data_IF_578904861671
#
_entry.id   IF_578904861671
#
_cell.length_a   1.000
_cell.length_b   1.000
_cell.length_c   1.000
_cell.angle_alpha   90.00
_cell.angle_beta   90.00
_cell.angle_gamma   90.00
#
_symmetry.space_group_name_H-M   'P 1'
#
loop_
_entity.id
_entity.type
_entity.pdbx_description
1 polymer ?
#
# COMPACT_ATOMS: atom_id res chain seq x y z
N UNK A 1 33.11 -4.81 28.15
CA UNK A 1 32.54 -4.66 26.68
C UNK A 1 31.10 -4.69 27.04
N UNK A 2 30.59 -3.56 27.18
CA UNK A 2 29.05 -3.46 27.50
C UNK A 2 27.96 -3.31 26.18
N UNK A 3 27.98 -4.36 26.44
CA UNK A 3 25.89 -4.84 25.40
C UNK A 3 25.28 -4.01 25.36
N UNK A 4 25.31 -2.94 24.26
CA UNK A 4 23.86 -1.62 23.83
C UNK A 4 23.44 -2.59 23.45
N UNK A 5 22.24 -3.46 23.84
CA UNK A 5 21.02 -3.35 23.41
C UNK A 5 20.24 -2.39 22.91
N UNK A 6 20.62 -1.74 21.92
CA UNK A 6 19.44 -0.23 21.74
C UNK A 6 17.80 -1.40 21.39
N UNK A 7 17.35 -1.40 22.49
CA UNK A 7 16.22 -1.60 22.27
C UNK A 7 15.25 -0.11 22.15
N UNK A 8 14.79 0.36 21.09
CA UNK A 8 13.72 1.09 21.04
C UNK A 8 12.81 1.21 22.22
N UNK A 9 12.59 2.25 22.94
CA UNK A 9 11.44 2.38 23.42
C UNK A 9 10.04 1.72 22.61
N UNK A 10 9.52 0.48 23.42
CA UNK A 10 7.47 0.10 22.88
C UNK A 10 7.10 1.51 22.25
N UNK A 11 6.53 1.85 21.59
CA UNK A 11 5.81 3.26 21.73
C UNK A 11 4.77 2.80 22.41
N UNK A 12 4.25 4.16 23.33
CA UNK A 12 3.23 4.15 24.12
C UNK A 12 1.98 3.94 23.13
N UNK A 13 1.89 3.76 21.92
CA UNK A 13 1.10 3.70 20.57
C UNK A 13 0.94 2.34 20.66
N UNK A 14 1.91 1.12 21.18
CA UNK A 14 1.41 0.10 21.02
C UNK A 14 -0.23 -0.63 21.82
N UNK A 15 -0.07 0.10 23.37
CA UNK A 15 -1.42 -0.07 23.80
C UNK A 15 -2.78 0.51 23.32
N UNK A 16 -2.60 1.87 22.55
CA UNK A 16 -3.36 2.65 21.87
C UNK A 16 -4.23 1.56 20.60
N UNK A 17 -3.04 1.23 19.82
CA UNK A 17 -3.81 0.86 18.41
C UNK A 17 -4.42 -0.99 18.40
N UNK A 18 -4.06 -1.60 19.90
CA UNK A 18 -4.33 -2.63 19.98
C UNK A 18 -6.08 -2.47 20.48
N UNK A 19 -6.37 -1.13 21.49
CA UNK A 19 -7.34 -0.68 21.49
C UNK A 19 -8.16 -0.50 21.03
N UNK A 20 -7.63 0.69 20.03
CA UNK A 20 -8.55 0.98 18.62
C UNK A 20 -9.30 -0.28 18.03
N UNK A 21 -8.14 -1.63 17.49
CA UNK A 21 -8.31 -2.71 17.13
C UNK A 21 -9.45 -3.29 17.86
N UNK A 22 -9.36 -3.54 19.01
CA UNK A 22 -10.41 -4.47 20.22
C UNK A 22 -11.83 -3.48 19.51
N UNK A 23 -11.88 -2.22 19.96
CA UNK A 23 -13.30 -1.45 19.48
C UNK A 23 -14.09 -1.70 18.57
N UNK A 24 -12.84 -2.24 17.44
CA UNK A 24 -13.52 -2.13 15.74
C UNK A 24 -14.20 -3.79 15.77
N UNK A 25 -13.36 -4.76 16.69
CA UNK A 25 -13.90 -5.95 16.84
C UNK A 25 -15.61 -6.60 16.85
N UNK A 26 -15.95 -5.29 17.56
CA UNK A 26 -17.69 -5.36 18.10
C UNK A 26 -18.48 -5.27 16.87
N UNK A 27 -18.01 -4.07 16.23
CA UNK A 27 -18.42 -3.28 14.87
C UNK A 27 -17.98 -4.19 13.72
N UNK A 28 -17.10 -5.08 13.65
CA UNK A 28 -16.43 -5.89 12.28
C UNK A 28 -17.41 -7.23 11.76
N UNK A 29 -17.98 -7.09 12.92
CA UNK A 29 -18.85 -8.70 13.00
C UNK A 29 -19.64 -8.56 11.89
N UNK A 30 -20.19 -8.09 11.66
CA UNK A 30 -21.15 -7.51 10.46
C UNK A 30 -20.75 -7.19 8.99
N UNK A 31 -19.87 -7.53 8.48
CA UNK A 31 -18.97 -7.46 7.19
C UNK A 31 -18.02 -8.80 7.10
N UNK A 32 -18.48 -9.97 7.12
CA UNK A 32 -17.42 -11.21 7.48
C UNK A 32 -17.14 -11.90 6.23
N UNK A 33 -17.63 -11.34 5.13
CA UNK A 33 -17.69 -12.37 4.24
C UNK A 33 -17.42 -11.82 2.91
N UNK A 34 -16.90 -10.70 2.45
CA UNK A 34 -16.02 -10.18 0.79
C UNK A 34 -15.29 -8.97 0.98
N UNK A 35 -14.31 -9.42 1.05
CA UNK A 35 -13.38 -8.02 0.86
C UNK A 35 -13.23 -7.30 -0.21
N UNK A 36 -13.45 -7.71 -1.73
CA UNK A 36 -13.70 -6.63 -2.70
C UNK A 36 -14.97 -6.14 -2.11
N UNK A 37 -16.68 -6.19 -1.81
CA UNK A 37 -17.48 -5.79 -1.85
C UNK A 37 -16.76 -4.51 -0.93
N UNK A 38 -16.44 -4.97 0.44
CA UNK A 38 -15.74 -4.25 1.27
C UNK A 38 -15.12 -2.98 0.72
N UNK A 39 -13.86 -3.12 0.10
CA UNK A 39 -12.92 -2.46 -0.50
C UNK A 39 -13.89 -1.29 -1.82
N UNK A 40 -14.38 -2.03 -2.11
CA UNK A 40 -15.79 -1.03 -3.58
C UNK A 40 -16.54 -0.16 -2.26
N UNK A 41 -17.05 -0.38 -1.14
CA UNK A 41 -17.41 0.13 -0.84
C UNK A 41 -17.22 1.53 0.20
N UNK A 42 -15.78 1.10 0.50
CA UNK A 42 -14.80 1.81 1.25
C UNK A 42 -14.43 2.82 0.44
N UNK A 43 -13.69 2.25 -0.93
CA UNK A 43 -13.38 3.18 -1.87
C UNK A 43 -13.96 4.40 -2.54
N UNK A 44 -15.66 4.01 -2.73
CA UNK A 44 -17.05 5.36 -3.08
C UNK A 44 -17.35 6.08 -1.29
N UNK A 45 -16.79 5.11 -0.17
CA UNK A 45 -17.63 6.30 0.99
C UNK A 45 -16.79 8.04 0.72
N UNK A 46 -16.25 8.15 0.86
CA UNK A 46 -15.25 9.76 0.39
C UNK A 46 -16.18 10.06 -0.82
N UNK A 47 -17.70 10.51 -1.16
CA UNK A 47 -18.10 11.05 -2.26
C UNK A 47 -18.20 10.34 -3.56
N UNK A 48 -19.66 10.22 -3.59
CA UNK A 48 -19.28 10.08 -5.33
C UNK A 48 -19.09 11.42 -5.46
N UNK A 49 -18.20 11.92 -5.94
CA UNK A 49 -17.86 13.21 -7.05
C UNK A 49 -18.80 13.25 -8.13
N UNK A 50 -20.10 13.90 -7.89
CA UNK A 50 -21.20 13.89 -9.26
C UNK A 50 -20.20 14.93 -10.16
N UNK A 51 -20.34 14.79 -11.29
CA UNK A 51 -19.64 15.64 -12.12
C UNK A 51 -20.11 17.15 -12.29
N UNK A 52 -19.33 18.18 -12.09
CA UNK A 52 -20.32 19.63 -12.56
C UNK A 52 -21.63 20.07 -12.70
N UNK A 53 -22.36 19.03 -13.05
CA UNK A 53 -23.94 18.80 -13.74
C UNK A 53 -24.38 17.73 -12.75
N UNK A 54 -23.72 16.75 -11.66
CA UNK A 54 -24.42 16.38 -10.74
C UNK A 54 -24.98 14.83 -11.40
N UNK A 55 -24.26 14.50 -12.47
CA UNK A 55 -24.15 12.90 -12.91
C UNK A 55 -22.97 12.05 -12.16
N UNK A 56 -23.34 10.70 -11.90
CA UNK A 56 -22.24 9.92 -11.55
C UNK A 56 -21.35 9.76 -13.14
N UNK A 57 -20.24 9.54 -13.13
CA UNK A 57 -19.55 9.10 -13.70
C UNK A 57 -19.44 8.42 -13.85
N UNK A 58 -19.95 7.06 -14.65
CA UNK A 58 -19.77 6.01 -14.78
C UNK A 58 -18.56 5.30 -15.15
N UNK A 59 -17.62 4.57 -15.01
CA UNK A 59 -16.49 3.50 -14.86
C UNK A 59 -16.68 3.70 -17.06
N UNK A 60 -15.92 3.98 -17.61
CA UNK A 60 -15.58 3.35 -19.18
C UNK A 60 -15.14 1.82 -19.35
N UNK A 61 -15.93 0.91 -19.62
CA UNK A 61 -15.09 0.19 -20.59
C UNK A 61 -13.72 -0.20 -19.99
N UNK A 62 -12.83 -1.35 -19.32
CA UNK A 62 -11.59 -0.94 -19.74
C UNK A 62 -11.20 -1.51 -21.21
N UNK A 63 -10.25 -0.85 -21.52
CA UNK A 63 -9.74 -0.86 -22.78
C UNK A 63 -9.06 -2.23 -23.18
N UNK A 64 -9.50 -3.22 -23.64
CA UNK A 64 -8.71 -4.54 -24.10
C UNK A 64 -7.46 -4.23 -24.98
N UNK A 65 -6.28 -4.06 -24.19
CA UNK A 65 -5.18 -4.19 -25.04
C UNK A 65 -4.49 -5.61 -25.50
N UNK A 66 -4.40 -5.84 -26.34
CA UNK A 66 -3.50 -7.40 -26.73
C UNK A 66 -2.83 -7.57 -25.57
N UNK A 67 -2.61 -9.03 -25.25
CA UNK A 67 -1.40 -9.56 -24.05
C UNK A 67 -0.68 -9.47 -24.41
N UNK A 68 0.86 -8.19 -23.62
CA UNK A 68 1.62 -8.66 -24.23
C UNK A 68 2.65 -10.28 -23.60
N UNK A 69 3.52 -10.44 -24.67
CA UNK A 69 4.04 -11.63 -25.00
C UNK A 69 5.48 -10.87 -24.27
N UNK A 70 5.95 -11.44 -23.13
CA UNK A 70 7.01 -11.59 -22.33
C UNK A 70 7.95 -12.22 -22.74
N UNK A 71 9.07 -11.94 -23.61
CA UNK A 71 9.85 -13.18 -23.15
C UNK A 71 11.05 -13.26 -22.40
N UNK A 72 11.48 -14.72 -22.37
CA UNK A 72 12.93 -14.47 -21.42
C UNK A 72 13.50 -13.46 -21.46
N UNK A 73 14.30 -13.24 -22.39
CA UNK A 73 15.08 -12.20 -22.37
C UNK A 73 14.70 -10.91 -21.83
N UNK A 74 13.56 -10.13 -22.13
CA UNK A 74 12.88 -9.18 -21.36
C UNK A 74 12.45 -9.64 -19.91
N UNK A 75 12.18 -10.40 -19.35
CA UNK A 75 12.15 -10.82 -18.07
C UNK A 75 13.92 -10.66 -17.79
N UNK A 76 14.75 -11.15 -18.02
CA UNK A 76 16.27 -11.25 -17.45
C UNK A 76 16.30 -9.66 -17.35
N UNK A 77 16.23 -9.18 -18.30
CA UNK A 77 16.60 -7.53 -18.27
C UNK A 77 15.89 -7.17 -17.27
N UNK A 78 14.59 -6.90 -17.35
CA UNK A 78 13.82 -6.73 -15.99
C UNK A 78 14.58 -7.04 -14.73
N UNK A 79 14.80 -8.12 -14.43
CA UNK A 79 15.51 -8.91 -13.20
C UNK A 79 17.03 -8.62 -12.88
N UNK A 80 18.01 -8.06 -14.08
CA UNK A 80 18.99 -7.63 -14.10
C UNK A 80 19.31 -6.12 -13.62
N UNK A 81 17.81 -5.18 -14.66
CA UNK A 81 17.61 -3.84 -14.07
C UNK A 81 17.50 -3.89 -12.17
N UNK A 82 16.35 -4.52 -11.91
CA UNK A 82 15.62 -4.43 -10.41
C UNK A 82 17.04 -4.99 -8.85
N UNK A 83 17.87 -5.60 -10.08
CA UNK A 83 19.07 -6.30 -8.80
C UNK A 83 19.94 -5.13 -8.63
N UNK A 84 20.08 -4.03 -9.43
CA UNK A 84 21.11 -3.29 -9.40
C UNK A 84 20.53 -2.46 -8.08
N UNK A 85 21.77 -2.09 -6.92
CA UNK A 85 21.09 -1.13 -5.79
C UNK A 85 20.49 0.08 -6.14
N UNK A 86 19.62 1.15 -5.43
CA UNK A 86 19.63 2.25 -6.14
C UNK A 86 20.11 3.00 -4.61
N UNK A 87 21.07 3.93 -4.99
CA UNK A 87 21.70 4.97 -4.01
C UNK A 87 20.50 5.98 -3.11
N UNK A 88 20.26 4.88 -2.06
CA UNK A 88 19.27 5.60 -0.90
C UNK A 88 20.58 7.28 -0.48
N UNK A 89 19.94 8.53 -0.29
CA UNK A 89 20.85 9.60 0.06
C UNK A 89 20.42 9.73 1.64
N UNK A 90 21.10 9.69 2.95
CA UNK A 90 21.30 10.01 4.33
C UNK A 90 19.77 10.78 4.37
N UNK A 91 20.01 11.75 3.75
CA UNK A 91 18.51 13.14 3.97
C UNK A 91 17.35 12.28 3.27
N UNK A 92 17.38 11.25 2.23
CA UNK A 92 16.20 10.74 2.24
C UNK A 92 15.59 9.75 3.46
N UNK A 93 17.02 9.23 3.67
CA UNK A 93 16.44 8.60 5.15
C UNK A 93 15.93 9.31 6.55
N UNK A 94 16.65 10.52 6.88
CA UNK A 94 15.55 11.02 7.79
C UNK A 94 14.32 11.86 7.32
N UNK A 95 14.05 12.16 6.09
CA UNK A 95 13.33 13.20 5.64
C UNK A 95 12.17 11.75 5.90
N UNK A 96 12.02 10.38 5.21
CA UNK A 96 10.97 9.32 6.17
C UNK A 96 10.99 9.20 7.08
N UNK A 97 12.25 9.12 7.92
CA UNK A 97 11.71 8.86 9.65
C UNK A 97 11.67 10.51 10.31
N UNK A 98 11.25 11.50 9.36
CA UNK A 98 10.70 12.45 10.25
C UNK A 98 9.13 12.80 9.48
N UNK A 99 8.74 12.15 8.38
CA UNK A 99 7.93 12.65 7.49
C UNK A 99 6.69 11.59 7.28
N UNK A 100 7.29 10.07 7.62
CA UNK A 100 6.75 8.59 7.64
C UNK A 100 6.73 8.29 6.31
N UNK A 101 6.59 9.07 5.35
CA UNK A 101 7.10 8.82 3.75
C UNK A 101 8.03 10.05 3.06
N UNK A 102 8.63 9.12 1.95
CA UNK A 102 9.37 9.40 1.14
C UNK A 102 8.76 9.33 -0.15
N UNK A 103 8.92 10.44 -1.49
CA UNK A 103 8.97 9.95 -2.79
C UNK A 103 10.25 9.78 -3.94
N UNK A 104 10.43 8.60 -4.45
CA UNK A 104 12.03 8.49 -4.89
C UNK A 104 11.69 8.89 -6.78
N UNK A 105 12.93 9.73 -6.94
CA UNK A 105 12.96 9.34 -8.42
C UNK A 105 13.79 8.27 -9.20
N UNK A 106 13.44 8.17 -10.29
CA UNK A 106 14.48 6.96 -11.13
C UNK A 106 14.42 5.98 -10.06
N UNK A 107 13.23 5.24 -9.63
CA UNK A 107 13.82 4.03 -8.85
C UNK A 107 13.79 3.40 -9.79
N UNK A 108 12.90 2.54 -10.94
CA UNK A 108 12.70 1.59 -11.72
C UNK A 108 12.17 2.16 -13.58
N UNK A 109 12.92 1.87 -14.22
CA UNK A 109 13.08 2.41 -15.44
C UNK A 109 10.98 2.17 -16.24
N UNK A 110 11.06 3.36 -16.58
CA UNK A 110 9.93 3.68 -17.48
C UNK A 110 9.09 2.88 -18.70
N UNK A 111 10.18 2.36 -19.09
CA UNK A 111 9.55 0.73 -20.02
C UNK A 111 9.41 -0.60 -19.56
N UNK A 112 10.07 -0.69 -18.48
CA UNK A 112 9.45 -2.04 -17.53
C UNK A 112 8.11 -1.66 -16.71
N UNK A 113 7.92 -0.58 -16.55
CA UNK A 113 6.78 -0.05 -16.04
C UNK A 113 5.65 0.09 -16.92
N UNK A 114 5.92 0.35 -18.17
CA UNK A 114 4.97 0.13 -19.29
C UNK A 114 4.69 -1.56 -19.28
N UNK A 115 5.26 -2.20 -19.07
CA UNK A 115 5.05 -3.83 -19.17
C UNK A 115 4.38 -4.29 -18.48
N UNK A 116 5.12 -3.55 -17.03
CA UNK A 116 4.24 -4.17 -15.61
C UNK A 116 2.41 -3.48 -16.26
N UNK A 117 2.50 -2.46 -16.17
CA UNK A 117 0.74 -1.70 -16.11
C UNK A 117 0.52 -2.85 -17.15
N UNK A 118 0.98 -2.67 -18.51
CA UNK A 118 0.21 -3.72 -19.56
C UNK A 118 -0.40 -4.96 -18.57
N UNK A 119 0.75 -5.68 -18.40
CA UNK A 119 0.66 -6.83 -17.07
C UNK A 119 -0.26 -7.17 -16.37
N UNK A 120 -0.91 -6.19 -15.47
CA UNK A 120 -1.62 -5.72 -14.40
C UNK A 120 -2.70 -5.57 -14.86
N UNK A 121 -3.23 -4.87 -16.10
CA UNK A 121 -4.37 -4.56 -16.48
C UNK A 121 -5.10 -5.75 -17.34
N UNK A 122 -4.53 -7.08 -17.86
CA UNK A 122 -4.92 -8.24 -18.46
C UNK A 122 -5.27 -9.27 -17.10
N UNK A 123 -4.11 -9.25 -16.13
CA UNK A 123 -5.03 -9.79 -14.83
C UNK A 123 -6.04 -9.19 -14.29
N UNK A 124 -6.36 -8.00 -14.14
CA UNK A 124 -7.43 -7.32 -13.45
C UNK A 124 -8.33 -7.54 -14.40
N UNK A 125 -8.20 -7.71 -16.04
CA UNK A 125 -9.57 -8.13 -16.83
C UNK A 125 -9.40 -9.50 -16.81
N UNK A 126 -8.65 -10.37 -16.59
CA UNK A 126 -8.95 -11.97 -16.52
C UNK A 126 -9.78 -12.22 -14.82
N UNK A 127 -9.56 -11.85 -13.68
CA UNK A 127 -10.06 -12.22 -12.53
C UNK A 127 -11.25 -11.39 -12.25
N UNK A 128 -11.83 -9.84 -13.18
CA UNK A 128 -12.82 -9.18 -12.66
C UNK A 128 -13.91 -8.89 -14.05
N UNK A 129 -13.33 -9.42 -14.93
CA UNK A 129 -14.11 -9.02 -16.54
C UNK A 129 -13.96 -7.32 -16.91
N UNK A 130 -14.11 -6.93 -18.56
CA UNK A 130 -13.72 -5.89 -18.58
C UNK A 130 -14.92 -5.18 -18.12
N UNK A 131 -16.79 -5.31 -17.74
CA UNK A 131 -17.33 -4.42 -17.99
C UNK A 131 -18.17 -4.99 -16.44
N UNK A 132 -17.30 -5.32 -15.60
CA UNK A 132 -17.70 -5.65 -13.97
C UNK A 132 -18.37 -4.40 -13.31
N UNK A 133 -18.35 -3.02 -14.00
CA UNK A 133 -18.98 -1.60 -13.32
C UNK A 133 -18.92 -1.72 -12.16
N UNK A 134 -17.17 -1.92 -11.56
CA UNK A 134 -16.35 -1.46 -10.81
C UNK A 134 -15.91 -0.17 -10.69
N UNK A 135 -15.98 0.62 -9.88
CA UNK A 135 -15.00 1.53 -9.54
C UNK A 135 -13.81 1.91 -9.07
N UNK A 136 -13.54 0.79 -8.41
CA UNK A 136 -12.31 0.20 -7.93
C UNK A 136 -11.81 -1.36 -8.33
N UNK A 137 -10.89 -1.27 -8.60
CA UNK A 137 -10.28 -2.92 -9.15
C UNK A 137 -8.96 -3.05 -8.41
N UNK A 138 -9.01 -4.48 -7.28
CA UNK A 138 -7.82 -4.31 -6.97
C UNK A 138 -7.79 -6.21 -7.14
N UNK A 139 -6.50 -6.74 -7.38
CA UNK A 139 -5.61 -8.11 -7.17
C UNK A 139 -4.82 -8.22 -6.24
N UNK A 140 -4.63 -9.52 -5.44
CA UNK A 140 -3.64 -9.48 -4.90
C UNK A 140 -2.71 -10.63 -4.81
N UNK A 141 -2.01 -10.86 -4.37
CA UNK A 141 -0.63 -12.26 -4.39
C UNK A 141 -0.73 -12.42 -5.62
N UNK A 142 -0.51 -11.53 -6.93
CA UNK A 142 -0.34 -11.97 -8.23
C UNK A 142 1.27 -12.20 -8.15
N UNK A 143 1.78 -11.87 -7.46
CA UNK A 143 3.66 -12.59 -7.89
C UNK A 143 3.46 -13.92 -7.37
N UNK A 144 2.66 -14.59 -7.19
CA UNK A 144 2.41 -16.25 -6.64
C UNK A 144 2.14 -16.90 -8.04
N UNK A 145 1.41 -16.29 -9.41
CA UNK A 145 0.91 -16.43 -10.40
C UNK A 145 1.37 -16.07 -11.68
N UNK A 146 2.05 -14.74 -11.44
CA UNK A 146 2.62 -13.75 -12.44
C UNK A 146 4.01 -13.91 -12.43
N UNK A 147 5.18 -14.34 -13.22
CA UNK A 147 6.60 -14.16 -13.33
C UNK A 147 7.29 -12.46 -13.38
N UNK A 148 6.33 -11.73 -14.27
CA UNK A 148 6.26 -10.56 -14.04
C UNK A 148 6.73 -9.70 -13.28
N UNK A 149 5.08 -9.78 -12.59
CA UNK A 149 4.75 -8.82 -11.12
C UNK A 149 5.88 -9.38 -10.07
N UNK A 150 6.43 -10.80 -10.33
CA UNK A 150 7.14 -11.39 -9.03
C UNK A 150 8.58 -11.06 -9.03
N UNK A 151 8.91 -10.18 -10.54
CA UNK A 151 10.35 -9.66 -10.26
C UNK A 151 10.00 -8.26 -9.57
N UNK A 152 9.24 -7.56 -10.19
CA UNK A 152 8.75 -6.32 -8.99
C UNK A 152 9.22 -6.49 -7.85
N UNK A 153 8.06 -7.63 -7.37
CA UNK A 153 7.25 -7.95 -5.53
C UNK A 153 8.25 -8.14 -5.09
N UNK A 154 9.31 -9.10 -5.98
CA UNK A 154 10.47 -9.58 -4.93
C UNK A 154 11.66 -8.87 -5.34
N UNK A 155 11.37 -7.52 -6.37
CA UNK A 155 12.99 -6.92 -6.27
C UNK A 155 14.13 -6.68 -5.19
N UNK A 156 15.10 -6.68 -5.54
CA UNK A 156 16.27 -6.76 -4.14
C UNK A 156 16.10 -5.22 -4.49
N UNK A 157 16.12 -3.99 -5.62
CA UNK A 157 16.54 -2.87 -5.01
C UNK A 157 15.34 -2.38 -3.96
N UNK A 158 13.73 -2.38 -4.75
CA UNK A 158 12.60 -1.89 -4.04
C UNK A 158 12.68 -2.41 -2.46
N UNK A 159 13.22 -3.91 -1.83
CA UNK A 159 13.54 -4.44 -0.94
C UNK A 159 14.66 -3.78 0.23
N UNK A 160 15.71 -3.55 -0.74
CA UNK A 160 17.05 -2.41 -0.30
C UNK A 160 16.22 -1.40 0.62
N UNK A 161 15.59 -0.62 -0.33
CA UNK A 161 14.94 0.73 -0.26
C UNK A 161 14.18 0.45 1.17
N UNK A 162 13.44 -0.31 1.15
CA UNK A 162 12.48 -0.23 2.34
C UNK A 162 12.92 -0.62 3.46
N UNK A 163 14.49 -1.69 3.32
CA UNK A 163 15.02 -2.18 4.65
C UNK A 163 16.00 -1.09 5.30
N UNK A 164 16.68 0.22 4.10
CA UNK A 164 17.42 1.13 4.67
C UNK A 164 16.73 2.29 5.40
N UNK A 165 15.24 2.50 4.73
CA UNK A 165 14.09 3.63 5.26
C UNK A 165 13.99 2.80 6.60
N UNK A 166 13.60 1.94 6.55
CA UNK A 166 13.13 1.57 7.98
C UNK A 166 14.06 1.23 9.54
N UNK A 167 15.35 1.33 8.84
CA UNK A 167 16.60 0.75 9.40
C UNK A 167 16.67 -0.57 9.66
N UNK A 168 16.81 -1.65 9.68
CA UNK A 168 16.83 -3.20 9.63
C UNK A 168 17.12 -3.81 8.62
N UNK A 169 17.87 -4.69 8.99
CA UNK A 169 18.71 -5.39 8.41
C UNK A 169 17.80 -6.24 7.40
N UNK A 170 17.39 -6.55 7.32
CA UNK A 170 16.30 -7.40 6.77
C UNK A 170 15.11 -7.35 6.68
N UNK A 171 14.38 -7.01 5.41
CA UNK A 171 12.77 -7.20 5.47
C UNK A 171 12.81 -8.49 4.33
N UNK A 172 11.20 -9.04 4.87
CA UNK A 172 10.27 -9.86 3.84
C UNK A 172 9.07 -9.34 3.55
N UNK A 173 8.54 -9.79 2.30
CA UNK A 173 7.33 -9.29 1.66
C UNK A 173 5.91 -10.16 3.03
N UNK A 174 5.37 -8.80 2.46
CA UNK A 174 3.84 -9.37 3.13
C UNK A 174 2.72 -9.41 2.36
N UNK A 175 2.36 -8.76 1.41
CA UNK A 175 1.82 -8.88 0.00
C UNK A 175 2.02 -7.92 -1.20
N UNK A 176 1.57 -8.01 -2.46
CA UNK A 176 1.44 -7.08 -2.96
C UNK A 176 -0.28 -7.15 -3.36
N UNK A 177 -0.18 -5.78 -4.01
CA UNK A 177 -1.78 -5.57 -4.50
C UNK A 177 -1.62 -4.76 -5.58
N UNK A 178 -2.36 -4.95 -6.16
CA UNK A 178 -2.68 -3.86 -7.56
C UNK A 178 -3.83 -3.40 -7.41
N UNK A 179 -3.96 -1.79 -7.62
CA UNK A 179 -4.71 -0.66 -7.28
C UNK A 179 -5.20 -0.04 -8.69
N UNK A 180 -6.30 -0.26 -9.20
CA UNK A 180 -6.61 0.26 -10.02
C UNK A 180 -8.32 1.29 -9.83
N UNK A 181 -7.93 2.90 -9.89
CA UNK A 181 -9.08 3.29 -10.28
C UNK A 181 -9.65 3.31 -11.50
N UNK A 182 -10.71 3.03 -11.70
CA UNK A 182 -11.69 3.40 -12.81
C UNK A 182 -11.68 4.91 -12.92
N UNK A 183 -12.39 5.32 -14.39
CA UNK A 183 -12.97 6.84 -14.22
C UNK A 183 -14.28 7.42 -13.67
N UNK A 184 -14.30 8.25 -12.71
CA UNK A 184 -15.12 8.15 -12.01
C UNK A 184 -15.02 8.08 -10.33
N UNK A 185 -13.99 7.06 -10.23
CA UNK A 185 -14.07 6.62 -9.01
C UNK A 185 -13.50 7.73 -8.07
N UNK A 186 -14.17 7.89 -7.10
CA UNK A 186 -14.37 8.46 -5.69
C UNK A 186 -12.64 8.61 -4.92
N UNK A 187 -13.01 9.71 -3.96
CA UNK A 187 -11.56 9.80 -3.19
C UNK A 187 -11.20 8.58 -2.16
N UNK A 188 -10.48 7.81 -1.80
CA UNK A 188 -10.15 7.15 -1.01
C UNK A 188 -9.76 7.33 0.36
N UNK A 189 -10.43 7.32 1.14
CA UNK A 189 -10.31 8.25 2.87
C UNK A 189 -9.40 7.36 3.53
N UNK A 190 -9.07 9.07 4.45
CA UNK A 190 -7.81 9.12 5.24
C UNK A 190 -7.69 7.48 6.24
N UNK A 191 -6.34 7.22 6.00
CA UNK A 191 -6.14 5.97 7.02
C UNK A 191 -4.61 5.71 7.27
N UNK A 192 -4.00 4.89 7.59
CA UNK A 192 -2.68 4.03 8.25
C UNK A 192 -2.87 3.00 8.14
N UNK A 193 -1.80 2.38 7.25
CA UNK A 193 -1.85 0.54 7.15
C UNK A 193 -1.88 0.00 8.48
N UNK A 194 -0.93 0.18 9.63
CA UNK A 194 -0.97 -0.33 10.87
C UNK A 194 -2.19 -1.25 10.95
N UNK A 195 -3.70 -0.46 11.12
CA UNK A 195 -4.84 -1.48 11.44
C UNK A 195 -4.70 -2.93 10.26
N UNK A 196 -4.29 -2.86 9.20
CA UNK A 196 -4.85 -3.72 8.28
C UNK A 196 -3.63 -5.26 8.34
N UNK A 197 -2.73 -4.61 8.95
CA UNK A 197 -0.84 -5.40 9.32
C UNK A 197 -1.26 -5.79 10.72
N UNK A 198 -1.72 -7.55 10.65
CA UNK A 198 -1.12 -8.44 12.04
C UNK A 198 0.06 -8.08 12.08
N UNK A 199 0.96 -7.52 12.27
CA UNK A 199 2.61 -7.62 12.56
C UNK A 199 2.35 -7.11 13.67
N UNK A 200 2.71 -7.80 15.00
CA UNK A 200 3.47 -7.08 15.75
C UNK A 200 5.38 -6.17 15.78
N UNK A 201 5.30 -6.41 14.57
CA UNK A 201 6.39 -4.48 14.37
C UNK A 201 5.59 -2.96 13.77
N UNK A 202 6.57 -2.36 14.14
CA UNK A 202 6.32 -0.95 13.35
C UNK A 202 7.15 -0.97 12.50
N UNK A 203 8.27 -1.60 12.14
CA UNK A 203 8.82 -1.62 10.88
C UNK A 203 8.14 -2.24 9.71
N UNK A 204 7.06 -1.34 9.19
CA UNK A 204 6.56 -2.30 8.03
C UNK A 204 6.24 -0.72 7.57
N UNK A 205 6.76 -0.99 6.11
CA UNK A 205 6.07 0.40 4.82
C UNK A 205 5.86 -0.28 3.62
N UNK A 206 4.97 0.59 3.10
CA UNK A 206 4.71 -0.11 1.69
C UNK A 206 5.70 0.81 0.42
N UNK A 207 5.65 -0.02 -0.49
CA UNK A 207 6.34 0.58 -1.50
C UNK A 207 5.09 0.78 -2.59
N UNK A 208 4.76 1.98 -3.00
CA UNK A 208 3.45 2.45 -3.45
C UNK A 208 4.28 2.72 -5.23
N UNK A 209 3.97 1.97 -6.35
CA UNK A 209 4.66 2.03 -7.50
C UNK A 209 3.65 2.50 -8.38
N UNK A 210 3.52 3.55 -8.81
CA UNK A 210 2.70 4.10 -10.23
C UNK A 210 2.78 3.38 -11.12
N UNK A 211 1.85 3.03 -12.15
CA UNK A 211 2.31 2.39 -13.56
C UNK A 211 2.18 3.21 -14.34
N UNK A 212 1.64 4.58 -14.59
CA UNK A 212 1.67 5.62 -15.78
C UNK A 212 2.07 6.98 -14.38
N UNK A 213 2.47 7.99 -15.20
CA UNK A 213 2.38 9.51 -15.00
C UNK A 213 1.05 9.30 -14.02
N UNK A 214 1.10 9.97 -13.29
CA UNK A 214 -0.27 10.67 -12.02
C UNK A 214 -0.43 11.84 -12.03
N UNK A 215 -1.51 12.82 -12.86
CA UNK A 215 -1.59 14.11 -12.20
C UNK A 215 -2.40 14.49 -11.76
N UNK A 216 -2.51 15.41 -10.44
CA UNK A 216 -3.62 15.67 -9.95
C UNK A 216 -5.04 15.41 -10.21
N UNK A 217 -5.34 15.70 -10.81
CA UNK A 217 -7.08 15.23 -11.28
C UNK A 217 -7.10 13.37 -11.89
N UNK A 218 -6.01 12.96 -11.69
CA UNK A 218 -6.12 11.41 -11.99
C UNK A 218 -5.92 10.37 -10.40
N UNK A 219 -6.12 11.40 -9.43
CA UNK A 219 -5.98 11.22 -8.33
C UNK A 219 -4.95 10.18 -7.27
N UNK A 220 -3.47 11.42 -7.27
CA UNK A 220 -2.18 10.72 -6.71
C UNK A 220 -2.85 10.50 -5.33
N UNK A 221 -1.67 9.59 -4.55
CA UNK A 221 -1.52 9.39 -3.43
C UNK A 221 -1.08 10.45 -2.54
N UNK A 222 -1.46 10.93 -1.33
CA UNK A 222 -1.51 12.20 -0.55
C UNK A 222 -1.36 11.57 0.30
N UNK A 223 0.32 12.58 1.36
CA UNK A 223 0.57 12.32 2.59
C UNK A 223 0.31 13.47 3.73
N UNK A 224 -0.28 13.07 5.14
CA UNK A 224 0.13 13.53 6.32
C UNK A 224 1.06 13.87 6.42
N UNK A 225 2.21 14.54 6.42
CA UNK A 225 3.71 14.46 6.69
C UNK A 225 3.79 14.89 8.66
N UNK A 226 4.51 14.06 8.62
CA UNK A 226 5.41 13.84 10.10
C UNK A 226 4.26 12.60 10.67
N UNK A 227 5.42 11.41 11.03
CA UNK A 227 5.82 9.74 11.53
C UNK A 227 4.34 10.31 12.87
N UNK A 228 4.60 11.10 13.54
CA UNK A 228 4.06 11.31 14.45
C UNK A 228 2.53 11.33 14.41
N UNK A 229 1.92 11.65 13.81
CA UNK A 229 0.48 12.29 13.14
C UNK A 229 -0.46 11.48 13.69
N UNK A 230 -0.26 10.10 14.37
CA UNK A 230 -1.43 9.43 14.54
C UNK A 230 -1.26 9.83 15.93
N UNK A 231 -0.54 10.36 16.84
CA UNK A 231 -0.68 10.65 18.26
C UNK A 231 -1.57 11.85 18.24
N UNK A 232 -2.28 12.72 17.26
CA UNK A 232 -3.29 13.43 17.42
C UNK A 232 -4.82 13.14 16.94
N UNK A 233 -4.81 11.97 16.60
CA UNK A 233 -6.13 11.09 16.26
C UNK A 233 -6.36 9.57 17.46
N UNK A 234 -5.30 9.72 18.24
CA UNK A 234 -5.38 8.67 19.73
C UNK A 234 -6.44 8.22 20.13
N UNK A 235 -7.37 9.72 20.65
CA UNK A 235 -8.48 9.65 21.06
C UNK A 235 -9.31 9.06 20.19
N UNK A 236 -9.15 9.54 18.93
CA UNK A 236 -10.52 9.12 17.84
C UNK A 236 -11.01 7.61 17.40
N UNK A 237 -11.98 6.96 18.01
CA UNK A 237 -12.29 5.95 17.18
C UNK A 237 -12.47 5.96 16.11
N UNK A 238 -11.72 4.59 15.73
CA UNK A 238 -11.64 3.80 14.06
C UNK A 238 -12.86 3.77 13.82
N UNK A 239 -13.57 4.02 12.58
CA UNK A 239 -14.78 3.53 12.26
C UNK A 239 -14.68 3.73 10.69
N UNK A 240 -14.84 2.65 10.09
CA UNK A 240 -14.62 2.44 8.09
C UNK A 240 -16.39 2.07 7.71
N UNK A 241 -17.02 2.22 8.99
CA UNK A 241 -18.66 1.97 8.30
C UNK A 241 -19.69 3.15 7.76
N UNK A 242 -18.24 4.41 7.49
CA UNK A 242 -18.73 5.54 6.98
C UNK A 242 -18.06 6.47 7.15
N UNK A 243 -18.53 7.83 6.42
CA UNK A 243 -17.47 8.77 6.06
C UNK A 243 -16.42 9.61 7.05
N UNK A 244 -17.56 9.34 8.85
CA UNK A 244 -17.17 10.38 9.42
C UNK A 244 -15.99 10.24 10.47
N UNK A 245 -15.14 9.27 10.46
CA UNK A 245 -13.87 9.05 10.74
C UNK A 245 -12.79 10.06 9.51
N UNK A 246 -13.04 9.50 8.22
CA UNK A 246 -12.05 10.31 7.46
C UNK A 246 -12.42 11.54 7.39
N UNK A 247 -13.87 12.81 8.03
CA UNK A 247 -14.03 13.81 7.84
C UNK A 247 -13.28 14.17 9.21
N UNK A 248 -13.06 13.39 10.41
CA UNK A 248 -12.84 14.28 11.51
C UNK A 248 -11.24 14.19 11.38
N UNK A 249 -10.38 12.92 10.51
CA UNK A 249 -8.81 12.94 10.45
C UNK A 249 -8.74 14.03 9.39
N UNK A 250 -9.40 14.73 8.18
CA UNK A 250 -9.19 15.72 8.12
C UNK A 250 -9.26 17.19 8.32
N UNK A 251 -10.13 16.82 9.20
CA UNK A 251 -10.41 18.33 10.15
C UNK A 251 -9.35 18.88 10.88
N UNK A 252 -9.20 17.33 12.02
CA UNK A 252 -7.77 17.04 12.94
C UNK A 252 -6.35 17.59 11.57
N UNK A 253 -6.30 17.59 11.14
CA UNK A 253 -5.12 17.65 10.28
C UNK A 253 -5.18 19.20 9.94
N UNK A 254 -6.28 19.71 9.59
CA UNK A 254 -6.27 21.25 9.07
C UNK A 254 -6.21 21.80 10.78
N UNK A 255 -6.73 21.64 11.40
CA UNK A 255 -6.71 22.22 12.85
C UNK A 255 -4.71 22.99 13.47
N UNK A 256 -4.37 21.65 12.91
CA UNK A 256 -2.95 21.15 13.56
C UNK A 256 -2.27 21.91 12.73
N UNK A 257 -2.40 22.47 11.14
CA UNK A 257 -1.91 22.45 10.14
C UNK A 257 -0.60 22.00 9.68
N UNK A 258 -1.17 20.31 9.52
CA UNK A 258 -0.05 19.03 9.40
C UNK A 258 -0.03 19.46 8.09
N UNK A 259 1.17 19.56 6.91
CA UNK A 259 1.18 19.47 5.56
C UNK A 259 0.70 18.13 4.80
N UNK A 260 0.47 18.76 3.97
CA UNK A 260 -0.18 17.19 3.18
C UNK A 260 0.43 17.64 1.69
N UNK A 261 1.43 16.64 1.19
CA UNK A 261 1.72 16.23 -0.08
C UNK A 261 0.83 15.96 -1.02
N UNK A 262 0.16 16.20 -1.54
CA UNK A 262 -0.90 15.84 -2.63
C UNK A 262 -0.14 15.66 -4.36
N UNK A 263 1.11 15.75 -4.32
CA UNK A 263 1.57 16.34 -5.80
C UNK A 263 1.32 14.84 -6.20
N UNK A 264 1.49 15.10 -7.89
CA UNK A 264 1.63 14.50 -8.67
C UNK A 264 2.77 13.56 -8.72
N UNK A 265 2.91 12.33 -9.30
CA UNK A 265 3.93 11.38 -9.86
C UNK A 265 4.27 11.22 -11.19
N UNK A 266 5.07 11.33 -11.31
CA UNK A 266 6.04 11.06 -12.75
C UNK A 266 6.31 9.40 -12.88
N UNK A 267 6.03 8.94 -14.02
CA UNK A 267 6.48 7.71 -14.46
C UNK A 267 7.93 7.51 -13.67
N UNK A 268 7.79 6.33 -13.25
CA UNK A 268 9.71 6.02 -12.70
C UNK A 268 9.66 6.17 -11.38
N UNK A 269 8.97 7.24 -10.56
CA UNK A 269 8.77 7.47 -9.15
C UNK A 269 7.97 6.93 -8.50
N UNK A 270 8.41 6.61 -7.44
CA UNK A 270 7.87 5.24 -6.02
C UNK A 270 7.73 6.09 -5.24
N UNK A 271 6.93 6.03 -4.43
CA UNK A 271 6.35 6.63 -3.02
C UNK A 271 6.54 5.13 -2.21
N UNK A 272 7.48 5.25 -0.78
CA UNK A 272 7.64 4.82 0.49
C UNK A 272 6.88 5.67 1.57
N UNK A 273 6.06 4.89 1.77
CA UNK A 273 5.40 4.98 3.45
C UNK A 273 5.36 3.83 4.25
N UNK A 274 5.46 4.16 5.96
CA UNK A 274 5.73 4.02 7.14
C UNK A 274 3.96 3.43 7.70
N UNK A 275 3.75 1.97 8.19
CA UNK A 275 2.39 1.58 8.72
C UNK A 275 1.86 2.60 9.50
N UNK A 276 2.46 3.54 10.00
CA UNK A 276 1.81 4.79 10.80
C UNK A 276 1.71 5.77 9.69
N UNK A 277 2.19 6.00 8.91
CA UNK A 277 1.90 7.34 8.01
C UNK A 277 0.27 7.35 7.45
N UNK A 278 -0.18 8.49 7.73
CA UNK A 278 -1.30 9.32 6.90
C UNK A 278 -1.72 9.15 6.06
N UNK A 279 -2.40 8.48 4.54
CA UNK A 279 -2.22 8.69 3.54
C UNK A 279 -3.75 8.93 2.75
N UNK A 280 -4.17 8.91 1.93
CA UNK A 280 -5.42 9.32 0.93
C UNK A 280 -5.14 9.31 -0.64
N UNK A 281 -6.21 9.16 -0.91
CA UNK A 281 -6.13 9.48 -2.39
C UNK A 281 -6.76 9.68 -3.08
N UNK A 282 -6.77 11.20 -4.09
CA UNK A 282 -7.80 12.10 -4.85
C UNK A 282 -8.58 10.92 -5.51
N UNK A 283 -9.76 11.81 -6.12
CA UNK A 283 -10.91 10.98 -7.27
C UNK A 283 -10.02 11.12 -8.29
N UNK A 284 -10.59 9.68 -8.93
CA UNK A 284 -10.07 9.70 -10.60
C UNK A 284 -11.03 10.52 -11.37
N UNK A 285 -10.82 11.74 -12.12
CA UNK A 285 -11.32 12.48 -12.89
C UNK A 285 -11.10 12.46 -13.98
N UNK A 286 -10.17 11.64 -14.47
CA UNK A 286 -10.11 11.98 -16.13
C UNK A 286 -10.40 10.46 -16.62
N UNK A 287 -10.34 10.28 -18.38
CA UNK A 287 -11.15 9.02 -19.09
C UNK A 287 -10.29 7.83 -18.78
N UNK A 288 -8.94 7.92 -18.19
CA UNK A 288 -7.92 6.73 -18.04
C UNK A 288 -8.14 6.04 -16.40
N UNK A 289 -7.95 4.67 -16.87
CA UNK A 289 -7.45 3.56 -15.39
C UNK A 289 -6.28 4.64 -14.23
N UNK A 290 -6.52 4.58 -13.04
CA UNK A 290 -5.03 5.26 -12.65
C UNK A 290 -4.42 4.22 -11.84
N UNK A 291 -3.39 3.35 -12.52
CA UNK A 291 -2.91 1.87 -11.93
C UNK A 291 -1.87 2.26 -10.89
N UNK A 292 -1.89 1.11 -10.11
CA UNK A 292 -0.40 1.60 -9.12
C UNK A 292 -0.44 -0.07 -8.54
N UNK A 293 0.94 -0.67 -8.79
CA UNK A 293 1.34 -1.88 -7.42
C UNK A 293 1.97 -1.36 -6.30
N UNK A 294 1.25 -1.58 -5.48
CA UNK A 294 1.80 -1.57 -4.03
C UNK A 294 2.25 -2.81 -3.17
N UNK A 295 3.37 -2.82 -2.58
CA UNK A 295 4.23 -4.14 -2.17
C UNK A 295 4.38 -3.35 -0.57
N UNK A 296 3.90 -4.59 0.05
CA UNK A 296 4.51 -4.08 1.47
C UNK A 296 5.57 -5.28 2.12
N UNK A 297 6.31 -4.62 2.50
CA UNK A 297 7.38 -5.35 3.09
C UNK A 297 7.23 -5.29 4.67
N UNK A 298 7.89 -5.79 5.72
CA UNK A 298 8.18 -5.91 6.87
C UNK A 298 9.27 -6.61 7.39
N UNK A 299 9.86 -6.06 8.70
CA UNK A 299 11.57 -6.57 9.59
C UNK A 299 11.24 -7.93 9.54
N UNK A 300 12.00 -8.56 9.27
CA UNK A 300 12.44 -10.07 9.48
C UNK A 300 12.61 -10.82 10.61
N UNK A 301 12.06 -11.84 11.32
CA UNK A 301 11.57 -11.98 12.40
C UNK A 301 10.09 -11.58 13.36
N UNK A 302 9.77 -10.47 12.64
CA UNK A 302 8.70 -10.15 12.97
C UNK A 302 7.34 -11.42 13.35
N UNK A 303 6.22 -11.41 14.06
CA UNK A 303 5.34 -11.83 14.57
C UNK A 303 3.86 -11.85 14.32
N UNK A 304 3.32 -12.74 13.93
CA UNK A 304 1.68 -12.15 14.00
C UNK A 304 0.89 -12.26 15.48
N UNK A 305 0.71 -11.06 15.40
CA UNK A 305 -0.11 -10.48 16.65
C UNK A 305 -0.85 -11.69 17.32
N UNK A 306 -0.90 -11.99 19.01
CA UNK A 306 -1.57 -12.70 19.69
C UNK A 306 -3.08 -13.00 19.33
N UNK A 307 -3.56 -11.71 18.80
CA UNK A 307 -5.06 -11.65 18.53
C UNK A 307 -5.16 -10.27 17.39
N UNK A 308 -4.91 -11.58 15.89
CA UNK A 308 -5.35 -10.62 14.77
C UNK A 308 -7.21 -10.35 15.31
N UNK A 309 -7.33 -9.07 14.53
CA UNK A 309 -8.59 -8.57 14.64
C UNK A 309 -9.46 -9.16 12.99
N UNK A 310 -10.56 -8.55 12.69
CA UNK A 310 -11.42 -8.76 11.21
C UNK A 310 -10.77 -7.19 10.54
N UNK A 311 -10.34 -6.38 11.24
CA UNK A 311 -9.85 -5.17 10.40
C UNK A 311 -8.50 -5.79 9.66
N UNK A 312 -7.90 -6.59 9.63
CA UNK A 312 -5.99 -7.28 9.04
C UNK A 312 -6.98 -8.21 8.31
N UNK A 313 -8.11 -8.57 8.24
CA UNK A 313 -8.93 -9.27 6.97
C UNK A 313 -8.73 -10.59 6.98
N UNK A 314 -8.83 -11.49 5.86
CA UNK A 314 -8.46 -12.99 5.50
C UNK A 314 -6.64 -12.95 5.74
N UNK A 315 -5.97 -12.55 7.09
CA UNK A 315 -4.41 -12.85 6.99
C UNK A 315 -4.19 -13.86 6.68
N UNK A 316 -4.44 -15.21 6.64
CA UNK A 316 -4.23 -16.82 6.16
C UNK A 316 -4.09 -16.43 4.64
N UNK A 317 -4.33 -15.59 4.04
CA UNK A 317 -4.05 -16.01 2.47
C UNK A 317 -2.91 -15.37 2.18
N UNK A 318 -2.20 -14.20 2.86
CA UNK A 318 -0.81 -13.46 3.01
C UNK A 318 0.03 -14.13 3.88
N UNK A 319 -0.51 -15.37 4.77
CA UNK A 319 0.62 -16.13 6.11
C UNK A 319 0.08 -17.38 6.22
N UNK A 320 -0.15 -18.24 5.54
CA UNK A 320 -0.55 -19.51 5.47
C UNK A 320 0.57 -20.35 6.44
N UNK A 321 -0.44 -21.04 7.32
CA UNK A 321 0.04 -21.87 8.60
C UNK A 321 0.95 -20.80 9.35
N UNK A 322 0.56 -19.26 9.46
CA UNK A 322 1.29 -19.13 10.81
C UNK A 322 0.26 -19.01 11.72
N UNK A 323 0.42 -19.25 12.52
CA UNK A 323 -0.43 -19.10 14.29
C UNK A 323 -0.57 -18.14 14.75
N UNK A 324 -0.94 -17.61 15.72
CA UNK A 324 -1.37 -16.06 16.51
C UNK A 324 0.18 -16.26 17.22
N UNK A 325 1.29 -15.51 17.62
CA UNK A 325 2.30 -15.27 18.16
C UNK A 325 3.72 -16.09 17.76
N UNK A 326 3.47 -16.91 16.15
CA UNK A 326 4.35 -17.54 15.38
C UNK A 326 5.17 -16.49 14.46
N UNK A 327 6.50 -16.50 14.62
CA UNK A 327 7.13 -15.75 13.43
C UNK A 327 6.62 -15.77 12.31
N UNK A 328 6.22 -15.00 11.66
CA UNK A 328 6.33 -14.58 9.93
C UNK A 328 7.28 -14.85 9.39
N UNK A 329 6.99 -16.19 8.73
CA UNK A 329 8.28 -16.59 7.79
C UNK A 329 7.58 -18.01 6.96
N UNK A 330 6.37 -17.74 6.38
CA UNK A 330 5.90 -18.59 5.44
C UNK A 330 6.04 -18.69 4.18
N UNK A 331 5.40 -19.37 3.31
CA UNK A 331 6.48 -19.78 1.52
C UNK A 331 6.06 -17.63 1.19
N UNK A 332 5.12 -17.60 1.54
CA UNK A 332 4.52 -16.75 1.19
C UNK A 332 5.05 -15.17 1.58
N UNK A 333 5.90 -15.33 2.63
CA UNK A 333 6.41 -14.20 3.08
C UNK A 333 8.00 -14.27 3.33
N UNK A 334 8.78 -14.41 2.00
CA UNK A 334 10.03 -14.77 1.63
C UNK A 334 10.74 -13.76 1.32
N UNK A 335 11.91 -13.90 2.67
CA UNK A 335 13.14 -12.70 1.97
C UNK A 335 13.65 -11.91 1.60
N UNK A 336 13.29 -10.67 1.48
CA UNK A 336 13.81 -9.76 0.02
C UNK A 336 14.74 -9.38 -0.19
N UNK A 337 15.35 -8.70 1.32
CA UNK A 337 17.10 -8.16 1.32
C UNK A 337 17.22 -8.25 2.68
N UNK A 338 18.19 -8.79 3.09
CA UNK A 338 19.51 -8.91 2.11
C UNK A 338 19.14 -10.77 1.58
N UNK A 339 19.72 -10.73 0.30
CA UNK A 339 19.68 -12.05 -0.49
C UNK A 339 21.09 -12.90 0.11
N UNK A 340 20.37 -13.91 0.72
CA UNK A 340 20.69 -15.07 1.43
C UNK A 340 21.02 -16.01 0.60
N UNK A 341 21.39 -15.99 -0.41
CA UNK A 341 21.64 -16.91 -1.71
C UNK A 341 23.02 -17.03 -1.74
#
# INVERSE_FOLDING_TARGET
MTDSTNSQPKPESFEYLSKAQQQSEDVASQWDQDNQQWWNWYMTLAENEHDQNGRAVKPAPLSLQAPVEIDESTLAQIQDALSVPYKLSADSIEQFGRDGYIKLKNVIDPEHLRLLRQRINSILIDALGTESGLAFRSDEMMWLHDELVRHFVLSKRIAQIASELLGVQAVRLYHDNALSKEPGCGRTPWHYDYHHFPIDSLNVCTAWIPLQTIPSEMGPLAFAAGIDTYKLVKDLPFNKFDSSYDKQLGQIFADNHVPVDDGRFDLGEISFHHTLSFHTAGANRTNESRMALATTYFEDGARLVSSPTMISGEFHKFMPAIEPGDIINSEYNPVCYPNTD
#
